data_IF_905921586901
#
_entry.id   IF_905921586901
#
_cell.length_a   1.000
_cell.length_b   1.000
_cell.length_c   1.000
_cell.angle_alpha   90.00
_cell.angle_beta   90.00
_cell.angle_gamma   90.00
#
_symmetry.space_group_name_H-M   'P 1'
#
loop_
_entity.id
_entity.type
_entity.pdbx_description
1 polymer ?
#
# COMPACT_ATOMS: atom_id res chain seq x y z
N UNK A 1 -7.94 3.43 11.23
CA UNK A 1 -7.04 4.46 10.37
C UNK A 1 -5.82 4.08 10.39
N UNK A 2 -4.95 3.45 9.50
CA UNK A 2 -3.61 3.06 8.67
C UNK A 2 -2.71 4.38 7.99
N UNK A 3 -1.32 4.24 8.02
CA UNK A 3 -0.78 5.21 7.48
C UNK A 3 0.50 3.95 6.20
N UNK A 4 0.00 4.46 5.24
CA UNK A 4 0.46 3.24 4.20
C UNK A 4 1.65 4.13 3.24
N UNK A 5 2.97 4.00 3.41
CA UNK A 5 3.54 4.40 2.72
C UNK A 5 4.54 3.39 1.68
N UNK A 6 4.48 3.92 0.06
CA UNK A 6 5.21 3.36 -0.86
C UNK A 6 6.66 4.02 -0.68
N UNK A 7 7.56 3.27 -1.24
CA UNK A 7 9.00 3.97 -1.59
C UNK A 7 9.44 3.37 -2.85
N UNK A 8 9.52 3.67 -3.71
CA UNK A 8 11.01 3.39 -5.07
C UNK A 8 9.41 2.42 -5.75
N UNK A 9 8.67 2.87 -6.08
CA UNK A 9 7.59 2.23 -6.87
C UNK A 9 7.34 3.61 -8.11
N UNK A 10 7.23 2.63 -8.80
CA UNK A 10 6.20 4.13 -9.70
C UNK A 10 4.91 4.58 -10.08
N UNK A 11 4.51 5.57 -10.31
CA UNK A 11 3.76 6.35 -10.02
C UNK A 11 2.90 5.58 -10.59
N UNK A 12 2.47 5.07 -11.55
CA UNK A 12 1.72 3.77 -12.32
C UNK A 12 1.30 2.99 -10.95
N UNK A 13 2.38 2.33 -11.08
CA UNK A 13 1.94 1.09 -9.64
C UNK A 13 1.39 1.74 -8.30
N UNK A 14 1.71 2.52 -7.83
CA UNK A 14 1.33 3.25 -7.19
C UNK A 14 -0.31 3.12 -7.06
N UNK A 15 -0.67 3.99 -8.26
CA UNK A 15 -2.27 4.50 -8.81
C UNK A 15 -2.88 3.25 -8.60
N UNK A 16 -2.18 1.81 -9.35
CA UNK A 16 -2.77 0.93 -9.49
C UNK A 16 -3.20 0.15 -8.20
N UNK A 17 -2.62 0.02 -7.06
CA UNK A 17 -2.29 -0.91 -6.05
C UNK A 17 -3.08 0.06 -5.49
N UNK A 18 -3.32 1.19 -4.74
CA UNK A 18 -4.31 2.17 -4.49
C UNK A 18 -5.57 2.35 -4.66
N UNK A 19 -5.64 2.27 -5.85
CA UNK A 19 -7.34 2.18 -6.70
C UNK A 19 -7.82 0.84 -6.00
N UNK A 20 -7.59 -0.39 -6.75
CA UNK A 20 -7.30 -1.84 -6.26
C UNK A 20 -8.00 -1.79 -4.85
N UNK A 21 -7.43 -1.05 -4.24
CA UNK A 21 -7.09 -1.61 -2.37
C UNK A 21 -8.32 -0.29 -2.05
N UNK A 22 -8.93 0.57 -2.57
CA UNK A 22 -10.06 1.30 -2.30
C UNK A 22 -11.67 0.53 -2.64
N UNK A 23 -11.22 0.38 -4.37
CA UNK A 23 -11.94 -0.76 -4.75
C UNK A 23 -12.53 -1.65 -3.82
N UNK A 24 -11.94 -2.88 -3.37
CA UNK A 24 -12.38 -4.20 -2.67
C UNK A 24 -12.08 -4.41 -1.41
N UNK A 25 -11.51 -3.35 -0.87
CA UNK A 25 -11.05 -4.30 0.34
C UNK A 25 -10.69 -2.70 1.73
N UNK A 26 -11.07 -1.64 1.36
CA UNK A 26 -10.86 -0.64 2.44
C UNK A 26 -11.57 0.75 2.03
N UNK A 27 -12.18 1.46 2.92
CA UNK A 27 -13.18 2.21 2.86
C UNK A 27 -13.08 3.74 2.15
N UNK A 28 -11.82 4.13 2.21
CA UNK A 28 -10.57 5.30 2.03
C UNK A 28 -9.53 5.50 2.02
N UNK A 29 -8.97 5.99 0.56
CA UNK A 29 -7.33 5.76 0.52
C UNK A 29 -7.21 7.61 0.32
N UNK A 30 -6.45 8.27 1.06
CA UNK A 30 -5.91 9.58 0.71
C UNK A 30 -4.73 9.89 0.52
N UNK A 31 -4.27 10.73 -0.07
CA UNK A 31 -2.93 11.22 -0.28
C UNK A 31 -2.53 12.18 0.79
N UNK A 32 -1.57 11.94 1.27
CA UNK A 32 -1.28 12.80 2.79
C UNK A 32 0.38 13.61 2.03
N UNK A 33 1.08 12.95 1.20
CA UNK A 33 2.33 12.89 0.85
C UNK A 33 2.95 12.62 -0.22
N UNK A 34 3.41 12.98 -1.57
CA UNK A 34 4.46 12.75 -2.19
C UNK A 34 5.51 13.44 -2.65
N UNK A 35 6.55 12.91 -2.92
CA UNK A 35 7.65 12.88 -3.62
C UNK A 35 8.27 12.04 -4.03
N UNK A 36 9.19 12.35 -4.59
CA UNK A 36 10.15 11.33 -5.94
C UNK A 36 10.39 10.20 -5.73
N UNK A 37 10.28 9.92 -3.98
CA UNK A 37 11.14 8.53 -3.89
C UNK A 37 9.89 8.00 -2.69
N UNK A 38 9.41 8.38 -2.60
CA UNK A 38 7.94 7.97 -1.95
C UNK A 38 6.70 8.48 -1.60
N UNK A 39 5.41 7.78 -1.56
CA UNK A 39 3.98 8.36 -1.50
C UNK A 39 3.63 7.66 -0.48
N UNK A 40 3.15 9.12 0.84
CA UNK A 40 2.32 8.34 1.66
C UNK A 40 0.85 8.91 2.03
N UNK A 41 -0.19 7.44 2.14
CA UNK A 41 -1.37 7.39 1.97
C UNK A 41 -2.30 7.32 3.48
N UNK A 42 -3.57 8.07 3.54
CA UNK A 42 -4.29 7.74 4.98
C UNK A 42 -4.95 6.84 4.61
N UNK A 43 -5.77 5.24 5.28
CA UNK A 43 -5.97 4.32 4.66
C UNK A 43 -7.26 4.12 5.99
N UNK A 44 -8.64 4.37 5.59
CA UNK A 44 -9.76 4.05 6.60
C UNK A 44 -10.46 2.82 6.22
N UNK A 45 -10.04 1.57 7.15
CA UNK A 45 -10.42 0.36 7.33
C UNK A 45 -10.91 -0.04 8.59
N UNK A 46 -11.88 -1.23 8.28
CA UNK A 46 -11.95 -2.13 9.86
C UNK A 46 -11.44 -3.14 9.58
N UNK A 47 -9.92 -3.58 8.61
CA UNK A 47 -9.06 -4.61 8.64
C UNK A 47 -8.20 -4.17 9.16
N UNK A 48 -7.55 -5.58 10.02
CA UNK A 48 -6.82 -5.14 11.11
C UNK A 48 -5.21 -5.04 9.99
N UNK A 49 -3.94 -5.22 10.98
CA UNK A 49 -2.84 -4.44 10.34
C UNK A 49 -2.26 -5.97 9.23
N UNK A 50 -2.70 -7.21 9.58
CA UNK A 50 -2.06 -8.26 9.22
C UNK A 50 -2.98 -8.28 8.02
N UNK A 51 -4.31 -7.92 8.27
CA UNK A 51 -5.20 -8.34 6.75
C UNK A 51 -4.82 -7.03 5.73
N UNK A 52 -4.86 -6.15 6.06
CA UNK A 52 -4.66 -5.01 5.16
C UNK A 52 -3.26 -5.28 4.82
N UNK A 53 -2.00 -6.02 5.08
CA UNK A 53 -1.16 -6.57 4.55
C UNK A 53 -0.74 -7.41 3.66
N UNK A 54 -2.11 -8.31 4.11
CA UNK A 54 -2.56 -9.98 3.10
C UNK A 54 -3.05 -9.02 1.96
N UNK A 55 -4.05 -8.12 2.26
CA UNK A 55 -4.77 -7.63 0.66
C UNK A 55 -4.12 -6.53 0.25
N UNK A 56 -2.87 -6.14 0.43
CA UNK A 56 -1.62 -5.08 -0.55
C UNK A 56 -1.02 -6.50 -1.12
N UNK A 57 -0.66 -7.22 -0.30
CA UNK A 57 -0.04 -8.62 -1.01
C UNK A 57 -0.57 -8.92 -2.72
N UNK A 58 -2.32 -9.23 -2.25
CA UNK A 58 -2.78 -9.89 -3.13
C UNK A 58 -2.89 -9.19 -4.48
N UNK A 59 -2.81 -7.53 -4.24
CA UNK A 59 -3.18 -6.97 -5.14
C UNK A 59 -2.13 -6.52 -5.96
N UNK A 60 -0.82 -6.54 -5.02
CA UNK A 60 0.48 -6.22 -6.26
C UNK A 60 0.64 -7.67 -6.56
N UNK A 61 0.59 -8.96 -6.60
CA UNK A 61 0.14 -10.12 -7.02
C UNK A 61 -0.51 -9.73 -8.10
N UNK A 62 -1.59 -9.27 -8.17
CA UNK A 62 -2.52 -9.34 -9.26
C UNK A 62 -2.25 -8.07 -10.11
N UNK A 63 -1.21 -6.67 -9.76
CA UNK A 63 -0.17 -5.84 -10.49
C UNK A 63 0.59 -5.98 -11.45
N UNK A 64 0.97 -7.81 -11.09
CA UNK A 64 2.25 -7.92 -11.57
C UNK A 64 4.17 -7.63 -10.80
N UNK A 65 3.24 -7.21 -9.88
CA UNK A 65 4.31 -6.67 -8.54
C UNK A 65 4.75 -8.02 -8.38
N UNK A 66 6.62 -7.75 -8.34
CA UNK A 66 7.22 -9.20 -7.89
C UNK A 66 7.29 -9.41 -6.46
N UNK A 67 6.41 -9.96 -5.51
CA UNK A 67 6.83 -9.04 -4.39
C UNK A 67 7.98 -9.95 -3.48
N UNK A 68 9.05 -11.26 -4.00
CA UNK A 68 10.08 -10.89 -3.63
C UNK A 68 11.08 -10.07 -3.57
N UNK A 69 10.46 -8.96 -4.61
CA UNK A 69 11.20 -8.00 -4.67
C UNK A 69 11.15 -6.86 -3.65
N UNK A 70 9.89 -7.02 -2.96
CA UNK A 70 9.48 -5.91 -2.24
C UNK A 70 9.86 -6.36 -0.65
N UNK A 71 9.93 -5.11 0.17
CA UNK A 71 10.35 -5.13 1.87
C UNK A 71 9.31 -4.60 2.32
N UNK A 72 8.28 -5.37 3.23
CA UNK A 72 7.42 -4.86 4.10
C UNK A 72 7.46 -4.74 5.57
N UNK A 73 6.99 -3.67 6.34
CA UNK A 73 7.34 -3.66 7.42
C UNK A 73 5.59 -2.99 8.14
N UNK A 74 5.05 -3.79 8.93
CA UNK A 74 4.24 -3.81 9.72
C UNK A 74 4.49 -3.34 10.87
N UNK A 75 3.33 -2.02 11.80
CA UNK A 75 3.19 -2.15 12.80
C UNK A 75 1.93 -1.80 13.07
N UNK A 76 1.11 -1.07 14.59
CA UNK A 76 0.06 -1.14 14.64
C UNK A 76 -0.85 0.08 14.04
N UNK A 77 -0.20 1.07 13.42
CA UNK A 77 -1.47 2.29 13.14
C UNK A 77 -0.17 2.49 11.37
N UNK A 78 0.87 1.95 11.07
CA UNK A 78 1.53 2.20 9.98
C UNK A 78 1.98 0.66 9.07
N UNK A 79 1.90 0.72 7.67
CA UNK A 79 2.47 -0.70 6.57
C UNK A 79 3.56 0.72 5.70
N UNK A 80 4.35 0.18 5.74
CA UNK A 80 6.14 0.40 4.62
C UNK A 80 6.11 -0.55 3.89
N UNK A 81 6.04 -0.33 2.57
CA UNK A 81 6.34 -0.62 1.22
C UNK A 81 7.35 -0.57 0.54
N UNK A 82 8.65 -1.02 0.62
CA UNK A 82 9.50 -0.56 -0.33
C UNK A 82 9.77 -1.40 -1.35
N UNK A 83 10.17 -0.82 -2.45
CA UNK A 83 10.66 -1.76 -3.54
C UNK A 83 12.01 -1.74 -3.60
N UNK A 84 12.41 -3.45 -3.59
CA UNK A 84 14.41 -3.04 -3.39
C UNK A 84 14.50 -3.38 -4.76
#
# INVERSE_FOLDING_TARGET
TYTLNFKLFSTTDVLKITKDLEAKHVREVDLLKSNTTSRIYSVETKLSSMELEEALLMIMLDAGVNVDSIRIQVSDEAISVEKL
#
